data_IF_856435498757
#
_entry.id   IF_856435498757
#
_cell.length_a   1.000
_cell.length_b   1.000
_cell.length_c   1.000
_cell.angle_alpha   90.00
_cell.angle_beta   90.00
_cell.angle_gamma   90.00
#
_symmetry.space_group_name_H-M   'P 1'
#
loop_
_entity.id
_entity.type
_entity.pdbx_description
1 polymer ?
#
# COMPACT_ATOMS: atom_id res chain seq x y z
N UNK A 1 6.92 10.26 -39.25
CA UNK A 1 8.19 9.09 -38.52
C UNK A 1 8.83 9.73 -37.28
N UNK A 2 9.12 10.70 -37.16
CA UNK A 2 9.15 11.17 -35.23
C UNK A 2 7.95 11.16 -34.76
N UNK A 3 6.27 10.82 -35.06
CA UNK A 3 5.07 11.22 -34.14
C UNK A 3 5.32 9.61 -33.94
N UNK A 4 5.72 8.64 -34.19
CA UNK A 4 5.71 7.12 -33.75
C UNK A 4 6.83 6.90 -32.84
N UNK A 5 8.22 7.82 -32.89
CA UNK A 5 8.77 7.74 -32.29
C UNK A 5 8.56 8.27 -30.64
N UNK A 6 8.59 9.50 -30.84
CA UNK A 6 7.28 10.27 -29.80
C UNK A 6 6.52 9.60 -28.92
N UNK A 7 5.73 8.75 -29.51
CA UNK A 7 4.94 8.56 -28.98
C UNK A 7 4.93 7.31 -27.67
N UNK A 8 5.89 6.14 -28.51
CA UNK A 8 6.52 5.14 -27.87
C UNK A 8 7.40 5.01 -26.57
N UNK A 9 8.24 6.72 -26.69
CA UNK A 9 8.88 6.72 -25.28
C UNK A 9 7.80 7.68 -24.61
N UNK A 10 6.73 8.16 -24.93
CA UNK A 10 5.60 8.43 -23.75
C UNK A 10 4.80 6.96 -22.90
N UNK A 11 4.69 6.18 -24.26
CA UNK A 11 4.29 4.89 -23.76
C UNK A 11 5.35 4.29 -22.68
N UNK A 12 6.75 3.71 -23.28
CA UNK A 12 7.40 3.22 -22.03
C UNK A 12 7.78 4.17 -21.28
N UNK A 13 7.76 5.49 -21.14
CA UNK A 13 7.93 6.23 -19.62
C UNK A 13 6.54 6.07 -19.02
N UNK A 14 5.32 5.89 -19.52
CA UNK A 14 3.95 5.56 -18.42
C UNK A 14 4.23 4.27 -17.94
N UNK A 15 4.40 2.90 -18.71
CA UNK A 15 4.51 1.64 -17.99
C UNK A 15 5.46 1.74 -17.52
N UNK A 16 6.62 2.14 -17.10
CA UNK A 16 7.83 2.43 -16.05
C UNK A 16 6.98 2.88 -15.01
N UNK A 17 6.82 3.94 -15.54
CA UNK A 17 6.01 4.87 -13.75
C UNK A 17 4.86 3.66 -13.49
N UNK A 18 3.71 3.34 -14.08
CA UNK A 18 3.17 2.50 -13.54
C UNK A 18 3.82 1.28 -12.93
N UNK A 19 4.96 0.27 -13.08
CA UNK A 19 5.18 -0.62 -12.59
C UNK A 19 6.31 -0.33 -11.61
N UNK A 20 6.81 0.87 -11.75
CA UNK A 20 7.46 1.73 -10.19
C UNK A 20 6.27 1.84 -9.08
N UNK A 21 4.77 2.30 -9.57
CA UNK A 21 4.14 2.85 -8.15
C UNK A 21 3.36 1.37 -7.80
N UNK A 22 3.28 0.59 -8.96
CA UNK A 22 2.75 -1.01 -8.51
C UNK A 22 3.42 -1.24 -7.23
N UNK A 23 4.60 -1.51 -8.02
CA UNK A 23 5.80 -2.45 -6.91
C UNK A 23 5.87 -1.68 -5.79
N UNK A 24 6.06 0.22 -5.61
CA UNK A 24 6.13 0.61 -4.17
C UNK A 24 4.70 0.08 -3.37
N UNK A 25 3.48 0.49 -4.17
CA UNK A 25 2.82 0.58 -3.37
C UNK A 25 1.89 -1.57 -2.80
N UNK A 26 2.63 -2.54 -3.47
CA UNK A 26 2.56 -3.77 -2.92
C UNK A 26 3.49 -3.65 -2.48
N UNK A 27 4.81 -3.67 -2.00
CA UNK A 27 5.91 -3.64 -1.55
C UNK A 27 5.64 -3.04 0.15
N UNK A 28 5.17 -1.60 -0.18
CA UNK A 28 4.22 -0.93 1.40
C UNK A 28 3.10 -1.57 1.90
N UNK A 29 1.84 -1.86 1.20
CA UNK A 29 1.30 -2.38 1.35
C UNK A 29 1.58 -4.33 2.34
N UNK A 30 2.42 -5.02 1.69
CA UNK A 30 2.42 -6.02 2.07
C UNK A 30 3.25 -6.09 3.44
N UNK A 31 4.12 -5.00 3.72
CA UNK A 31 4.91 -4.97 5.04
C UNK A 31 4.09 -4.33 5.41
N UNK A 32 2.71 -3.02 5.25
CA UNK A 32 1.83 -2.80 6.44
C UNK A 32 0.89 -4.27 7.20
N UNK A 33 0.34 -4.69 6.36
CA UNK A 33 -0.46 -5.93 6.61
C UNK A 33 0.38 -6.77 7.40
N UNK A 34 1.34 -7.21 7.05
CA UNK A 34 2.83 -7.60 8.19
C UNK A 34 2.70 -7.08 9.59
N UNK A 35 2.72 -6.17 9.67
CA UNK A 35 3.22 -5.11 10.96
C UNK A 35 1.66 -4.57 11.87
N UNK A 36 0.60 -4.76 11.15
CA UNK A 36 -0.33 -4.99 11.26
C UNK A 36 -1.50 -6.02 11.59
N UNK A 37 -0.68 -7.33 11.34
CA UNK A 37 -1.35 -8.54 11.63
C UNK A 37 -0.39 -9.19 12.93
N UNK A 38 0.94 -8.46 13.36
CA UNK A 38 1.82 -9.14 14.29
C UNK A 38 1.86 -7.80 15.29
N UNK A 39 0.78 -6.81 15.03
CA UNK A 39 0.66 -5.79 15.86
C UNK A 39 -0.74 -6.29 16.50
N UNK A 40 -1.59 -6.70 16.33
CA UNK A 40 -3.22 -7.26 16.57
C UNK A 40 -2.78 -7.71 18.03
N UNK A 41 -3.55 -7.19 19.23
CA UNK A 41 -4.21 -7.33 20.76
C UNK A 41 -5.23 -7.63 20.97
N UNK A 42 -5.10 -8.77 21.71
CA UNK A 42 -6.75 -9.28 22.18
C UNK A 42 -6.95 -8.53 23.49
N UNK A 43 -7.95 -7.76 23.41
CA UNK A 43 -8.87 -6.98 24.26
C UNK A 43 -10.02 -7.33 25.08
N UNK A 44 -10.64 -7.13 26.19
CA UNK A 44 -11.93 -7.57 26.57
C UNK A 44 -12.74 -6.52 25.68
N UNK A 45 -14.53 -7.03 25.23
CA UNK A 45 -15.53 -5.91 24.66
C UNK A 45 -14.87 -5.93 22.93
N UNK A 46 -14.29 -6.89 22.51
CA UNK A 46 -13.18 -7.00 20.98
C UNK A 46 -15.32 -7.45 20.45
N UNK A 47 -15.87 -6.81 19.36
CA UNK A 47 -17.11 -7.24 18.32
C UNK A 47 -16.91 -8.58 17.88
N UNK A 48 -17.93 -9.36 17.69
CA UNK A 48 -17.56 -10.36 17.29
C UNK A 48 -17.35 -10.95 16.05
N UNK A 49 -15.95 -11.95 15.95
CA UNK A 49 -15.64 -11.93 14.47
C UNK A 49 -14.14 -10.77 14.55
N UNK A 50 -13.90 -10.35 15.45
CA UNK A 50 -12.48 -9.60 15.39
C UNK A 50 -11.38 -10.50 16.21
N UNK A 51 -10.44 -10.53 15.37
CA UNK A 51 -8.63 -10.64 15.59
C UNK A 51 -7.83 -10.42 16.55
N UNK A 52 -8.51 -9.36 16.95
CA UNK A 52 -7.28 -8.12 17.96
C UNK A 52 -7.86 -7.04 17.55
N UNK A 53 -7.21 -5.90 18.01
CA UNK A 53 -7.17 -4.51 18.18
C UNK A 53 -5.77 -4.03 18.04
N UNK A 54 -5.55 -3.10 17.00
CA UNK A 54 -3.76 -2.05 17.04
C UNK A 54 -3.96 -0.89 17.06
N UNK A 55 -3.43 -0.48 17.54
CA UNK A 55 -3.53 1.03 17.90
C UNK A 55 -1.99 2.20 16.38
N UNK A 56 -2.77 2.81 15.61
CA UNK A 56 -1.77 3.62 14.77
C UNK A 56 -1.77 4.76 14.52
N UNK A 57 -0.63 5.63 14.84
CA UNK A 57 -0.68 6.63 14.29
C UNK A 57 -0.81 7.23 12.73
N UNK A 58 -1.43 7.97 12.47
CA UNK A 58 -1.69 8.66 11.17
C UNK A 58 -1.97 10.58 11.40
N UNK A 59 -0.93 11.21 10.93
CA UNK A 59 -1.05 12.72 10.92
C UNK A 59 -1.43 13.36 12.21
N UNK A 60 -0.53 12.45 13.01
CA UNK A 60 -0.67 13.34 14.22
C UNK A 60 -2.14 12.36 15.31
N UNK A 61 -2.76 11.86 14.58
CA UNK A 61 -4.14 10.74 15.01
C UNK A 61 -3.80 9.49 15.67
N UNK A 62 -4.71 8.98 16.55
CA UNK A 62 -4.84 7.80 16.82
C UNK A 62 -5.57 7.14 16.57
N UNK A 63 -5.23 6.07 15.74
CA UNK A 63 -6.59 5.59 14.87
C UNK A 63 -6.64 3.94 15.84
#
# INVERSE_FOLDING_TARGET
MYDYAVAWEWMAFAVRWLHLITAIAWIGSSFYFIALDLGLTQRPGLPEGAYGEEWQVHGGGFY
#
